data_IF_822690700581
#
_entry.id   IF_822690700581
#
_cell.length_a   1.000
_cell.length_b   1.000
_cell.length_c   1.000
_cell.angle_alpha   90.00
_cell.angle_beta   90.00
_cell.angle_gamma   90.00
#
_symmetry.space_group_name_H-M   'P 1'
#
loop_
_entity.id
_entity.type
_entity.pdbx_description
1 polymer ?
#
# COMPACT_ATOMS: atom_id res chain seq x y z
N UNK A 1 -30.37 -2.87 -19.55
CA UNK A 1 -30.03 -2.21 -18.42
C UNK A 1 -30.17 -2.96 -17.35
N UNK A 2 -30.44 -4.43 -17.55
CA UNK A 2 -29.91 -5.65 -16.93
C UNK A 2 -28.68 -5.95 -16.76
N UNK A 3 -27.84 -5.93 -17.84
CA UNK A 3 -25.87 -6.16 -17.77
C UNK A 3 -25.91 -5.14 -16.73
N UNK A 4 -26.16 -4.25 -16.37
CA UNK A 4 -25.43 -2.83 -15.59
C UNK A 4 -25.57 -3.71 -14.07
N UNK A 5 -26.80 -4.29 -13.67
CA UNK A 5 -27.42 -4.43 -12.20
C UNK A 5 -26.37 -6.08 -12.21
N UNK A 6 -25.97 -6.97 -13.37
CA UNK A 6 -25.40 -8.61 -12.98
C UNK A 6 -24.45 -8.47 -12.23
N UNK A 7 -23.42 -7.61 -12.22
CA UNK A 7 -22.39 -7.50 -11.45
C UNK A 7 -22.97 -7.81 -9.82
N UNK A 8 -24.23 -6.71 -9.50
CA UNK A 8 -24.40 -6.53 -7.61
C UNK A 8 -25.20 -7.96 -7.37
N UNK A 9 -25.52 -8.64 -8.33
CA UNK A 9 -25.85 -9.90 -7.62
C UNK A 9 -24.92 -10.87 -7.21
N UNK A 10 -23.75 -10.78 -7.54
CA UNK A 10 -23.05 -11.44 -6.80
C UNK A 10 -21.99 -11.19 -5.49
N UNK A 11 -22.48 -12.09 -4.63
CA UNK A 11 -21.57 -11.40 -3.42
C UNK A 11 -20.16 -11.29 -3.09
N UNK A 12 -19.37 -11.75 -3.76
CA UNK A 12 -17.82 -11.69 -4.15
C UNK A 12 -17.60 -9.80 -4.67
N UNK A 13 -18.24 -9.52 -5.73
CA UNK A 13 -18.32 -8.28 -6.46
C UNK A 13 -19.14 -7.39 -5.11
N UNK A 14 -19.87 -7.40 -4.37
CA UNK A 14 -20.35 -6.56 -3.66
C UNK A 14 -19.18 -6.20 -2.40
N UNK A 15 -19.04 -7.44 -2.26
CA UNK A 15 -17.54 -7.31 -0.91
C UNK A 15 -16.78 -6.62 -1.32
N UNK A 16 -16.35 -6.94 -2.88
CA UNK A 16 -15.23 -6.08 -3.60
C UNK A 16 -15.32 -4.57 -3.60
N UNK A 17 -16.32 -4.07 -4.07
CA UNK A 17 -17.24 -2.59 -3.99
C UNK A 17 -16.91 -1.97 -3.00
N UNK A 18 -17.48 -3.44 -1.52
CA UNK A 18 -17.19 -2.62 -0.17
C UNK A 18 -16.01 -1.97 -0.02
N UNK A 19 -14.71 -3.05 -0.07
CA UNK A 19 -13.49 -3.07 0.61
C UNK A 19 -13.25 -1.84 -0.24
N UNK A 20 -13.19 -1.95 -1.59
CA UNK A 20 -12.60 -0.13 -2.17
C UNK A 20 -13.05 0.84 -1.96
N UNK A 21 -14.42 1.13 -1.21
CA UNK A 21 -14.95 1.90 -1.25
C UNK A 21 -14.65 2.37 0.12
N UNK A 22 -14.42 1.46 1.59
CA UNK A 22 -13.70 1.73 2.29
C UNK A 22 -12.61 2.04 2.27
N UNK A 23 -11.51 1.22 1.84
CA UNK A 23 -10.14 2.06 2.05
C UNK A 23 -9.74 3.43 0.64
N UNK A 24 -10.85 3.99 -0.14
CA UNK A 24 -10.52 4.77 -0.84
C UNK A 24 -10.58 6.11 0.03
N UNK A 25 -11.36 6.05 1.33
CA UNK A 25 -11.83 6.68 2.15
C UNK A 25 -10.43 7.34 2.69
N UNK A 26 -9.63 6.76 3.52
CA UNK A 26 -8.43 6.85 4.20
C UNK A 26 -7.47 7.38 2.82
N UNK A 27 -7.17 6.74 2.14
CA UNK A 27 -6.34 6.82 1.01
C UNK A 27 -6.78 8.62 0.28
N UNK A 28 -7.86 8.79 -0.29
CA UNK A 28 -8.20 10.17 -0.59
C UNK A 28 -7.46 11.17 0.24
N UNK A 29 -7.54 10.76 1.64
CA UNK A 29 -7.50 12.19 2.81
C UNK A 29 -6.03 11.85 3.09
N UNK A 30 -5.00 10.76 2.58
CA UNK A 30 -3.36 10.83 2.58
C UNK A 30 -3.12 11.50 1.46
N UNK A 31 -3.32 10.89 0.58
CA UNK A 31 -2.85 11.21 -0.77
C UNK A 31 -3.22 12.89 -0.77
N UNK A 32 -3.70 13.86 -0.34
CA UNK A 32 -3.99 15.43 -0.21
C UNK A 32 -2.74 15.64 0.55
N UNK A 33 -2.08 14.98 1.65
CA UNK A 33 -1.16 15.42 2.49
C UNK A 33 -0.12 15.07 1.65
N UNK A 34 -0.18 13.94 1.04
CA UNK A 34 1.63 13.87 0.26
C UNK A 34 1.86 14.19 -0.64
N UNK A 35 0.81 14.69 -1.54
CA UNK A 35 1.21 15.79 -2.44
C UNK A 35 0.87 17.14 -2.48
N UNK A 36 0.84 17.29 -1.16
CA UNK A 36 1.06 18.92 -0.26
C UNK A 36 2.32 18.91 -0.25
N UNK A 37 2.84 17.69 0.70
CA UNK A 37 4.75 17.21 0.81
C UNK A 37 5.68 17.09 -0.55
N UNK A 38 5.16 17.11 -1.43
CA UNK A 38 6.07 16.84 -2.35
C UNK A 38 6.26 15.37 -3.01
N UNK A 39 4.75 14.87 -2.06
CA UNK A 39 5.53 12.95 -1.98
C UNK A 39 4.39 11.98 -2.61
N UNK A 40 4.02 13.07 -4.25
CA UNK A 40 3.02 12.23 -4.43
C UNK A 40 3.01 10.91 -4.83
N UNK A 41 4.31 10.10 -5.79
CA UNK A 41 4.46 9.25 -5.64
C UNK A 41 4.34 8.10 -4.98
N UNK A 42 4.51 8.21 -3.74
CA UNK A 42 4.81 7.17 -2.21
C UNK A 42 3.98 6.83 -2.50
N UNK A 43 2.89 6.19 -2.17
CA UNK A 43 1.86 5.55 -1.97
C UNK A 43 2.16 4.21 -3.33
N UNK A 44 2.37 4.79 -4.46
CA UNK A 44 2.74 3.92 -5.84
C UNK A 44 3.94 3.35 -5.42
N UNK A 45 4.62 4.21 -5.12
CA UNK A 45 6.38 3.05 -4.57
C UNK A 45 6.11 2.22 -3.46
N UNK A 46 5.19 2.66 -2.55
CA UNK A 46 5.43 1.15 -1.64
C UNK A 46 4.72 0.46 -2.14
N UNK A 47 3.44 0.62 -2.64
CA UNK A 47 2.97 -0.56 -2.96
C UNK A 47 3.62 -1.45 -3.78
N UNK A 48 4.59 -1.15 -4.81
CA UNK A 48 5.25 -2.29 -5.28
C UNK A 48 6.72 -2.47 -4.71
N UNK A 49 7.46 -1.89 -3.78
CA UNK A 49 8.56 -2.14 -2.97
C UNK A 49 8.31 -3.14 -1.85
N UNK A 50 6.42 -3.60 -1.61
CA UNK A 50 6.24 -4.47 -0.66
C UNK A 50 6.68 -5.72 -1.04
N UNK A 51 6.49 -5.88 -2.39
CA UNK A 51 7.09 -7.60 -2.91
C UNK A 51 8.26 -8.59 -2.28
N UNK A 52 9.17 -7.76 -2.13
CA UNK A 52 9.79 -9.04 -1.15
C UNK A 52 10.18 -9.15 0.26
N UNK A 53 9.20 -8.11 0.62
CA UNK A 53 8.70 -8.61 2.16
C UNK A 53 7.24 -9.34 2.16
N UNK A 54 6.63 -9.62 1.29
CA UNK A 54 5.80 -10.72 1.18
C UNK A 54 6.36 -11.81 0.70
N UNK A 55 7.04 -12.04 -0.34
CA UNK A 55 7.60 -13.47 -0.56
C UNK A 55 8.72 -13.43 0.75
N UNK A 56 9.29 -12.81 1.64
CA UNK A 56 10.24 -13.44 2.48
C UNK A 56 9.17 -14.03 3.45
N UNK A 57 7.73 -13.50 4.02
CA UNK A 57 7.01 -13.73 5.14
C UNK A 57 6.50 -15.08 4.36
N UNK A 58 6.21 -15.52 3.09
CA UNK A 58 5.59 -16.66 2.61
C UNK A 58 6.80 -17.52 2.60
N UNK A 59 8.61 -17.23 3.00
CA UNK A 59 9.55 -18.72 2.82
C UNK A 59 9.58 -18.77 4.66
N UNK A 60 9.17 -17.74 5.42
CA UNK A 60 9.35 -18.04 6.82
C UNK A 60 7.72 -18.40 7.43
N UNK A 61 6.98 -18.40 6.39
CA UNK A 61 5.63 -18.99 6.83
C UNK A 61 4.86 -18.26 8.20
N UNK A 62 5.26 -16.83 8.08
CA UNK A 62 4.66 -15.54 8.45
C UNK A 62 3.21 -15.06 7.57
N UNK A 63 2.34 -14.41 8.71
CA UNK A 63 1.25 -13.42 7.93
C UNK A 63 1.64 -12.71 7.09
N UNK A 64 1.40 -12.48 5.79
CA UNK A 64 1.82 -12.01 4.53
C UNK A 64 1.65 -10.04 4.94
N UNK A 65 0.69 -10.04 6.06
CA UNK A 65 0.63 -8.63 6.20
C UNK A 65 1.93 -8.28 7.26
N UNK A 66 2.55 -9.04 7.54
CA UNK A 66 3.85 -9.00 8.53
C UNK A 66 4.87 -8.00 7.54
N UNK A 67 5.01 -9.07 6.34
CA UNK A 67 6.35 -8.78 5.85
C UNK A 67 5.92 -7.89 4.60
N UNK A 68 4.53 -7.65 3.98
CA UNK A 68 4.07 -6.24 3.67
C UNK A 68 4.40 -4.77 4.44
N UNK A 69 4.25 -4.92 5.39
CA UNK A 69 4.29 -3.96 6.31
C UNK A 69 5.85 -3.50 6.38
N UNK A 70 6.95 -4.68 6.79
CA UNK A 70 8.52 -4.66 7.42
C UNK A 70 8.88 -3.69 6.25
N UNK A 71 8.18 -4.20 4.85
CA UNK A 71 9.43 -3.70 3.80
C UNK A 71 8.41 -2.48 3.28
N UNK A 72 7.27 -2.16 3.47
CA UNK A 72 6.68 -1.03 3.42
C UNK A 72 7.28 0.16 4.01
N UNK A 73 7.35 -0.11 4.96
CA UNK A 73 7.84 0.76 6.65
C UNK A 73 9.88 0.85 5.96
N UNK A 74 10.42 -0.18 5.85
CA UNK A 74 11.89 0.12 5.47
C UNK A 74 11.88 1.15 4.03
N UNK A 75 11.26 0.65 2.73
CA UNK A 75 10.77 1.62 1.66
C UNK A 75 11.07 3.17 2.33
N UNK A 76 9.89 3.39 3.08
CA UNK A 76 9.80 4.34 3.74
C UNK A 76 11.03 5.11 4.58
N UNK A 77 11.70 4.79 5.45
CA UNK A 77 12.68 4.60 6.26
C UNK A 77 14.06 5.25 5.31
N UNK A 78 14.21 4.24 4.53
CA UNK A 78 15.11 4.31 3.12
C UNK A 78 15.14 5.63 2.28
N UNK A 79 13.86 5.58 1.73
CA UNK A 79 13.42 7.29 0.89
C UNK A 79 13.49 8.51 2.10
N UNK A 80 13.32 8.37 3.13
CA UNK A 80 13.38 9.45 4.03
C UNK A 80 15.32 9.27 4.06
N UNK A 81 15.41 8.66 4.74
CA UNK A 81 17.05 8.68 4.76
C UNK A 81 18.28 9.45 3.81
N UNK A 82 17.71 8.61 2.56
CA UNK A 82 18.09 9.18 1.07
C UNK A 82 18.14 10.40 0.75
N UNK A 83 17.10 10.92 1.25
CA UNK A 83 16.74 12.25 0.64
C UNK A 83 17.40 13.02 1.60
N UNK A 84 17.04 12.77 3.09
CA UNK A 84 17.95 13.62 4.25
C UNK A 84 19.79 13.78 3.56
N UNK A 85 20.29 12.55 3.26
CA UNK A 85 21.74 12.44 2.80
C UNK A 85 21.96 12.64 1.95
N UNK A 86 20.84 13.42 0.53
CA UNK A 86 21.88 13.74 -1.23
C UNK A 86 20.87 14.98 -1.29
N UNK A 87 20.99 15.11 -2.11
CA UNK A 87 20.66 16.34 -3.19
C UNK A 87 20.12 15.97 -4.41
N UNK A 88 19.92 14.94 -4.31
CA UNK A 88 18.90 14.39 -5.19
C UNK A 88 17.45 15.22 -4.92
N UNK A 89 16.54 15.01 -6.39
CA UNK A 89 15.17 15.37 -5.89
C UNK A 89 14.17 13.88 -5.38
N UNK A 90 13.36 14.17 -5.02
CA UNK A 90 12.59 13.30 -3.67
C UNK A 90 12.35 12.04 -4.63
N UNK A 91 11.42 12.60 -5.61
CA UNK A 91 10.67 11.31 -6.61
C UNK A 91 12.01 10.44 -7.24
N UNK A 92 12.87 10.98 -7.53
CA UNK A 92 14.18 10.30 -7.99
C UNK A 92 14.76 9.29 -6.87
N UNK A 93 14.78 9.75 -5.87
CA UNK A 93 14.64 8.81 -4.49
C UNK A 93 14.10 7.89 -4.17
N UNK A 94 12.74 7.97 -4.33
CA UNK A 94 11.15 7.17 -4.60
C UNK A 94 11.57 6.29 -5.59
N UNK A 95 11.97 6.51 -6.45
CA UNK A 95 12.20 5.59 -7.82
C UNK A 95 13.26 4.55 -7.57
N UNK A 96 14.60 5.36 -7.33
CA UNK A 96 15.28 4.33 -7.05
C UNK A 96 14.85 2.99 -6.07
N UNK A 97 14.82 3.82 -5.04
CA UNK A 97 14.10 3.03 -3.66
C UNK A 97 13.36 1.82 -4.32
N UNK A 98 12.10 1.92 -4.35
CA UNK A 98 11.14 1.60 -5.72
C UNK A 98 11.66 0.27 -6.55
N UNK A 99 12.66 0.91 -7.49
CA UNK A 99 12.66 -0.06 -8.46
C UNK A 99 13.91 -1.18 -7.50
N UNK A 100 14.58 -0.79 -6.85
CA UNK A 100 15.54 -1.86 -5.97
C UNK A 100 15.21 -2.64 -5.95
N UNK A 101 14.19 -2.48 -4.87
CA UNK A 101 13.23 -3.15 -3.68
C UNK A 101 12.30 -3.90 -4.41
N UNK A 102 11.86 -3.30 -5.84
CA UNK A 102 10.61 -4.52 -7.01
C UNK A 102 11.66 -5.19 -7.41
N UNK A 103 13.21 -5.06 -8.16
CA UNK A 103 13.52 -5.57 -8.90
C UNK A 103 14.36 -6.86 -7.62
N UNK A 104 14.61 -6.70 -6.45
CA UNK A 104 15.03 -7.98 -5.95
C UNK A 104 13.91 -8.59 -5.16
N UNK A 105 12.63 -7.89 -5.11
CA UNK A 105 11.29 -8.76 -4.94
C UNK A 105 10.94 -10.04 -6.44
N UNK A 106 11.30 -9.34 -7.23
CA UNK A 106 11.10 -10.39 -8.55
C UNK A 106 12.28 -11.41 -8.69
N UNK A 107 13.36 -10.74 -8.48
CA UNK A 107 14.37 -11.95 -8.37
C UNK A 107 14.37 -13.18 -6.98
N UNK A 108 13.72 -12.71 -5.82
CA UNK A 108 13.28 -13.34 -4.58
C UNK A 108 12.45 -14.47 -5.30
N UNK A 109 11.28 -13.93 -5.54
CA UNK A 109 10.35 -14.76 -6.62
C UNK A 109 10.86 -15.73 -7.62
N UNK A 110 11.11 -15.55 -8.68
CA UNK A 110 11.76 -16.40 -9.71
C UNK A 110 12.49 -17.82 -8.85
N UNK A 111 13.51 -17.24 -7.81
CA UNK A 111 14.18 -18.57 -7.49
C UNK A 111 13.09 -19.43 -6.53
N UNK A 112 12.03 -19.41 -6.28
CA UNK A 112 11.60 -19.87 -5.02
C UNK A 112 10.32 -20.76 -5.96
N UNK A 113 10.33 -21.95 -5.98
CA UNK A 113 8.95 -22.70 -6.12
C UNK A 113 8.01 -22.68 -5.60
N UNK A 114 6.89 -21.27 -5.49
CA UNK A 114 5.58 -21.46 -4.96
C UNK A 114 4.64 -21.33 -6.27
N UNK A 115 3.49 -22.15 -4.81
CA UNK A 115 2.02 -22.19 -6.15
C UNK A 115 1.37 -20.91 -5.52
N UNK A 116 1.71 -19.98 -5.09
CA UNK A 116 1.00 -18.35 -5.21
C UNK A 116 1.52 -17.66 -6.56
N UNK A 117 0.91 -17.42 -7.39
CA UNK A 117 0.82 -16.50 -8.55
C UNK A 117 1.14 -15.20 -7.98
N UNK A 118 2.12 -14.55 -9.19
CA UNK A 118 3.00 -13.41 -8.66
C UNK A 118 1.65 -12.45 -9.21
N UNK A 119 0.73 -12.56 -9.79
CA UNK A 119 -0.32 -11.53 -10.13
C UNK A 119 -1.05 -11.26 -9.09
N UNK A 120 -1.41 -12.38 -8.79
CA UNK A 120 -2.59 -12.15 -7.15
C UNK A 120 -1.46 -11.42 -6.08
N UNK A 121 -0.57 -10.96 -6.41
CA UNK A 121 0.57 -10.86 -5.15
C UNK A 121 0.59 -9.36 -5.58
N UNK A 122 0.88 -9.10 -7.12
CA UNK A 122 1.13 -7.58 -7.21
C UNK A 122 -0.55 -6.94 -7.70
N UNK A 123 -1.19 -7.47 -7.73
CA UNK A 123 -2.72 -7.23 -8.48
C UNK A 123 -3.35 -6.82 -7.34
N UNK A 124 -3.25 -8.24 -6.47
CA UNK A 124 -4.07 -8.57 -5.09
C UNK A 124 -5.57 -9.30 -6.01
N UNK A 125 -6.43 -9.86 -4.89
CA UNK A 125 -7.17 -10.91 -5.52
C UNK A 125 -8.72 -10.38 -5.01
N UNK A 126 -9.40 -9.01 -5.11
CA UNK A 126 -10.78 -8.17 -4.69
C UNK A 126 -11.73 -9.27 -5.01
N UNK A 127 -11.77 -10.36 -5.77
CA UNK A 127 -13.35 -11.00 -5.73
C UNK A 127 -12.48 -12.00 -4.74
N UNK A 128 -11.85 -12.64 -4.17
CA UNK A 128 -11.81 -13.69 -3.69
C UNK A 128 -12.27 -12.98 -1.79
N UNK A 129 -12.30 -11.47 -1.98
CA UNK A 129 -12.28 -10.85 -0.30
C UNK A 129 -13.71 -11.67 0.30
N UNK A 130 -13.04 -12.29 1.71
CA UNK A 130 -13.67 -13.02 3.10
C UNK A 130 -14.33 -12.18 3.76
N UNK A 131 -15.43 -12.30 4.56
CA UNK A 131 -16.21 -11.29 5.28
C UNK A 131 -15.40 -10.90 6.94
N UNK A 132 -13.99 -11.95 6.69
CA UNK A 132 -13.21 -11.71 7.84
C UNK A 132 -12.04 -10.22 7.65
N UNK A 133 -12.14 -10.29 6.13
CA UNK A 133 -10.87 -9.48 5.57
C UNK A 133 -11.90 -7.86 5.85
N UNK A 134 -13.22 -8.21 5.03
CA UNK A 134 -13.83 -6.81 4.90
C UNK A 134 -14.00 -6.41 6.42
N UNK A 135 -14.22 -7.07 7.51
CA UNK A 135 -13.98 -6.34 9.04
C UNK A 135 -12.77 -6.07 9.29
N UNK A 136 -11.64 -6.23 8.98
CA UNK A 136 -10.09 -6.26 9.37
C UNK A 136 -9.82 -4.98 8.84
N UNK A 137 -10.45 -5.07 7.45
CA UNK A 137 -9.54 -4.01 6.59
C UNK A 137 -10.75 -2.59 6.94
N UNK A 138 -11.81 -2.73 7.30
CA UNK A 138 -12.71 -1.79 8.01
C UNK A 138 -12.37 -0.96 9.13
N UNK A 139 -12.06 -1.93 9.58
CA UNK A 139 -11.34 -1.32 11.42
C UNK A 139 -10.15 -0.84 11.02
N UNK A 140 -9.34 -1.29 10.39
CA UNK A 140 -7.97 -0.54 9.81
C UNK A 140 -8.41 1.03 9.06
N UNK A 141 -9.24 1.14 7.96
CA UNK A 141 -9.43 2.15 7.30
C UNK A 141 -10.39 3.54 8.43
N UNK A 142 -11.03 2.89 9.05
CA UNK A 142 -11.39 4.08 10.01
C UNK A 142 -10.57 4.22 11.44
N UNK A 143 -9.60 3.57 11.62
CA UNK A 143 -8.55 3.73 12.96
C UNK A 143 -7.74 5.13 11.81
N UNK A 144 -7.38 4.56 10.43
CA UNK A 144 -6.28 5.27 10.00
C UNK A 144 -7.24 7.07 9.67
N UNK A 145 -8.35 6.91 9.64
CA UNK A 145 -9.51 7.94 9.30
C UNK A 145 -9.15 9.02 10.87
N UNK A 146 -9.58 8.20 11.55
CA UNK A 146 -9.62 8.64 13.08
C UNK A 146 -7.92 9.60 13.68
N UNK A 147 -7.13 8.46 13.27
CA UNK A 147 -5.59 9.06 13.59
C UNK A 147 -5.03 10.21 12.87
N UNK A 148 -5.76 9.88 11.33
CA UNK A 148 -5.45 11.67 10.44
C UNK A 148 -6.27 13.14 10.63
N UNK A 149 -7.52 12.36 11.01
CA UNK A 149 -8.37 13.75 11.52
C UNK A 149 -8.40 14.34 13.10
N UNK A 150 -7.73 13.20 13.88
CA UNK A 150 -7.14 13.60 15.29
C UNK A 150 -5.87 14.56 14.96
N UNK A 151 -5.24 14.29 14.28
CA UNK A 151 -3.42 14.58 13.78
C UNK A 151 -3.66 16.02 12.54
N UNK A 152 -5.18 16.04 12.27
CA UNK A 152 -4.92 16.91 11.05
C UNK A 152 -4.09 18.41 11.10
N UNK A 153 -4.50 19.20 12.53
CA UNK A 153 -3.14 20.38 12.60
C UNK A 153 -1.89 20.04 12.40
N UNK A 154 -1.75 18.80 13.28
CA UNK A 154 -0.11 18.99 13.09
C UNK A 154 0.67 18.41 11.66
N UNK A 155 -0.53 17.73 10.95
CA UNK A 155 -0.55 17.20 9.27
C UNK A 155 -0.36 18.47 8.82
N UNK A 156 -1.15 19.83 9.13
CA UNK A 156 -1.42 20.72 8.36
C UNK A 156 -0.40 21.22 8.51
N UNK A 157 0.21 21.67 9.82
CA UNK A 157 1.36 22.37 10.07
C UNK A 157 2.61 21.97 9.08
N UNK A 158 2.99 20.69 9.32
CA UNK A 158 3.96 20.34 8.99
C UNK A 158 4.33 20.06 7.30
N UNK A 159 2.75 19.95 6.76
CA UNK A 159 2.31 20.34 5.22
C UNK A 159 2.81 21.72 4.67
N UNK A 160 2.76 22.39 5.25
CA UNK A 160 3.25 23.81 5.16
C UNK A 160 4.46 24.55 5.12
N UNK A 161 4.85 24.26 6.85
CA UNK A 161 6.36 24.96 7.54
C UNK A 161 7.11 24.11 7.04
N UNK A 162 8.09 24.48 5.43
CA UNK A 162 9.20 24.06 5.39
C UNK A 162 10.32 24.37 6.44
N UNK A 163 10.79 22.97 6.72
CA UNK A 163 11.96 22.97 7.59
C UNK A 163 13.03 22.67 6.67
#
# INVERSE_FOLDING_TARGET
METLVQPFQFASMNNAFLIMTMISVPMALLSCYLVLKGWSLMGDAISHAVLPGVVAAYLLNIPLIIGAFCAGMFCALATGFLRENSRVKQDTVMGIVFSGMFGLGIVMYTKISTDVHLDHILFGNMLGVDGRELWTAGLIALAVVVVILAKRRDLMLHAFAPI
#
